data_IF_549376911575
#
_entry.id   IF_549376911575
#
_cell.length_a   1.000
_cell.length_b   1.000
_cell.length_c   1.000
_cell.angle_alpha   90.00
_cell.angle_beta   90.00
_cell.angle_gamma   90.00
#
_symmetry.space_group_name_H-M   'P 1'
#
loop_
_entity.id
_entity.type
_entity.pdbx_description
1 polymer ?
#
# COMPACT_ATOMS: atom_id res chain seq x y z
N UNK A 1 -14.31 37.22 -12.03
CA UNK A 1 -14.15 36.02 -12.96
C UNK A 1 -12.61 35.39 -13.40
N UNK A 2 -11.65 36.09 -13.58
CA UNK A 2 -10.09 35.97 -13.71
C UNK A 2 -9.69 34.99 -12.06
N UNK A 3 -9.73 35.43 -11.23
CA UNK A 3 -9.68 34.74 -9.96
C UNK A 3 -9.88 33.61 -9.46
N UNK A 4 -11.57 33.16 -10.14
CA UNK A 4 -11.86 31.66 -9.54
C UNK A 4 -10.88 30.62 -10.50
N UNK A 5 -10.65 31.33 -11.81
CA UNK A 5 -9.58 30.21 -12.76
C UNK A 5 -8.65 30.03 -12.29
N UNK A 6 -7.83 31.13 -11.60
CA UNK A 6 -6.49 30.96 -11.09
C UNK A 6 -6.75 30.13 -9.88
N UNK A 7 -7.68 30.11 -9.22
CA UNK A 7 -8.05 29.14 -7.74
C UNK A 7 -7.88 27.65 -8.16
N UNK A 8 -9.41 27.69 -9.21
CA UNK A 8 -8.97 26.28 -9.25
C UNK A 8 -7.92 25.68 -10.45
N UNK A 9 -7.10 25.71 -11.17
CA UNK A 9 -5.86 25.90 -11.52
C UNK A 9 -4.95 25.14 -10.48
N UNK A 10 -4.78 25.72 -8.89
CA UNK A 10 -4.26 25.24 -7.84
C UNK A 10 -4.51 23.88 -7.51
N UNK A 11 -5.82 23.83 -7.58
CA UNK A 11 -6.68 22.46 -6.72
C UNK A 11 -6.31 21.09 -8.10
N UNK A 12 -6.02 21.03 -8.91
CA UNK A 12 -5.59 20.47 -10.02
C UNK A 12 -4.01 19.73 -9.34
N UNK A 13 -3.37 18.59 -9.39
CA UNK A 13 -2.50 17.31 -9.16
C UNK A 13 -1.87 17.55 -10.50
N UNK A 14 -0.89 17.78 -10.40
CA UNK A 14 0.29 17.56 -11.56
C UNK A 14 0.16 16.09 -11.78
N UNK A 15 1.08 15.58 -12.85
CA UNK A 15 1.25 14.31 -13.42
C UNK A 15 2.41 13.95 -12.68
N UNK A 16 3.34 14.74 -11.92
CA UNK A 16 4.71 14.64 -10.79
C UNK A 16 4.05 14.29 -9.75
N UNK A 17 3.09 15.03 -9.16
CA UNK A 17 2.11 14.68 -7.69
C UNK A 17 1.62 13.39 -7.73
N UNK A 18 0.73 13.23 -8.73
CA UNK A 18 0.42 11.95 -8.84
C UNK A 18 0.86 10.96 -8.95
N UNK A 19 2.19 10.61 -9.31
CA UNK A 19 3.58 9.72 -9.59
C UNK A 19 3.56 9.49 -7.85
N UNK A 20 3.59 10.80 -7.41
CA UNK A 20 4.14 10.62 -5.55
C UNK A 20 3.38 9.68 -4.93
N UNK A 21 1.73 9.36 -5.18
CA UNK A 21 1.20 8.22 -4.86
C UNK A 21 1.28 6.95 -5.18
N UNK A 22 1.85 6.76 -6.04
CA UNK A 22 2.18 5.47 -6.94
C UNK A 22 2.97 4.61 -6.18
N UNK A 23 2.67 3.56 -5.66
CA UNK A 23 3.05 2.49 -5.45
C UNK A 23 3.27 1.50 -6.26
N UNK A 24 4.20 1.49 -7.44
CA UNK A 24 4.23 0.49 -8.76
C UNK A 24 4.41 -0.73 -8.22
N UNK A 25 3.87 -1.61 -8.34
CA UNK A 25 3.53 -3.28 -7.94
C UNK A 25 3.70 -4.59 -9.12
N UNK A 26 4.82 -5.13 -8.39
CA UNK A 26 4.63 -6.17 -9.45
C UNK A 26 4.74 -8.10 -8.07
N UNK A 27 3.87 -8.43 -7.71
CA UNK A 27 3.52 -9.43 -6.92
C UNK A 27 3.43 -10.85 -7.57
N UNK A 28 3.25 -10.69 -8.85
CA UNK A 28 3.77 -12.09 -9.87
C UNK A 28 4.22 -12.85 -9.64
N UNK A 29 4.34 -14.45 -9.24
CA UNK A 29 5.00 -15.21 -9.10
C UNK A 29 5.58 -15.66 -10.34
N UNK A 30 5.33 -15.53 -11.21
CA UNK A 30 6.02 -15.67 -12.43
C UNK A 30 7.18 -14.18 -12.78
N UNK A 31 7.11 -13.41 -12.24
CA UNK A 31 8.24 -11.98 -12.05
C UNK A 31 9.74 -12.63 -12.42
N UNK A 32 10.62 -11.94 -13.14
CA UNK A 32 11.66 -12.26 -12.95
C UNK A 32 12.43 -11.48 -12.69
N UNK A 33 13.67 -11.24 -12.59
CA UNK A 33 14.91 -10.22 -12.17
C UNK A 33 14.58 -9.35 -13.36
N UNK A 34 14.76 -9.79 -14.73
CA UNK A 34 14.97 -8.89 -15.13
C UNK A 34 13.36 -7.74 -15.55
N UNK A 35 12.49 -8.10 -15.29
CA UNK A 35 10.97 -7.32 -14.75
C UNK A 35 11.37 -6.74 -13.79
N UNK A 36 11.74 -7.20 -12.56
CA UNK A 36 12.37 -6.14 -11.41
C UNK A 36 13.13 -5.33 -11.94
N UNK A 37 14.06 -5.31 -12.94
CA UNK A 37 14.99 -4.04 -13.09
C UNK A 37 13.92 -3.06 -14.07
N UNK A 38 13.45 -3.31 -14.86
CA UNK A 38 12.39 -3.07 -15.58
C UNK A 38 11.28 -2.20 -14.72
N UNK A 39 11.00 -2.67 -14.11
CA UNK A 39 9.71 -1.88 -12.42
C UNK A 39 10.66 -0.75 -11.84
N UNK A 40 12.22 -1.23 -11.61
CA UNK A 40 13.13 -0.24 -10.88
C UNK A 40 13.35 1.12 -11.68
N UNK A 41 13.67 0.64 -12.98
CA UNK A 41 14.07 1.67 -13.93
C UNK A 41 12.66 2.21 -14.30
N UNK A 42 11.78 1.98 -14.21
CA UNK A 42 10.07 2.87 -14.77
C UNK A 42 9.94 3.36 -13.03
N UNK A 43 10.19 3.42 -12.25
CA UNK A 43 9.73 3.38 -10.95
C UNK A 43 10.74 5.05 -10.69
N UNK A 44 12.13 5.17 -11.22
CA UNK A 44 13.07 6.06 -11.25
C UNK A 44 12.57 7.19 -12.40
N UNK A 45 12.39 6.81 -13.47
CA UNK A 45 12.31 7.25 -15.17
C UNK A 45 10.46 8.19 -14.08
N UNK A 46 9.82 7.68 -13.60
CA UNK A 46 8.28 8.75 -13.35
C UNK A 46 8.37 8.75 -12.18
N UNK A 47 9.76 8.88 -11.44
CA UNK A 47 9.41 9.20 -9.97
C UNK A 47 7.99 8.72 -8.77
N UNK A 48 8.02 7.83 -8.99
CA UNK A 48 7.07 6.54 -8.42
C UNK A 48 7.52 6.84 -6.80
N UNK A 49 6.73 6.93 -5.83
CA UNK A 49 6.95 6.34 -4.39
C UNK A 49 7.74 5.15 -4.22
N UNK A 50 6.93 4.58 -4.33
CA UNK A 50 7.72 3.11 -3.87
C UNK A 50 7.71 2.07 -5.51
N UNK A 51 8.35 0.98 -5.63
CA UNK A 51 7.96 -0.23 -5.96
C UNK A 51 7.58 -1.04 -5.00
N UNK A 52 6.71 -2.19 -5.26
CA UNK A 52 6.04 -2.70 -3.94
C UNK A 52 6.74 -4.50 -5.01
N UNK A 53 7.57 -5.60 -4.07
CA UNK A 53 7.76 -6.40 -4.69
C UNK A 53 7.73 -7.40 -3.43
N UNK A 54 8.10 -8.98 -3.96
CA UNK A 54 8.02 -9.94 -2.70
C UNK A 54 9.48 -9.70 -2.29
N UNK A 55 9.63 -10.51 -1.39
CA UNK A 55 10.64 -10.29 -0.29
C UNK A 55 11.70 -10.71 -1.10
N UNK A 56 11.69 -11.61 -1.54
CA UNK A 56 12.93 -12.77 -2.33
C UNK A 56 13.84 -11.36 -3.45
N UNK A 57 13.27 -10.03 -4.22
CA UNK A 57 13.61 -9.06 -4.96
C UNK A 57 13.76 -7.84 -4.20
N UNK A 58 13.54 -7.99 -2.52
CA UNK A 58 14.13 -6.53 -1.89
C UNK A 58 15.51 -6.48 -1.76
N UNK A 59 16.16 -7.23 -1.79
CA UNK A 59 18.06 -6.99 -1.75
C UNK A 59 18.41 -6.21 -3.59
N UNK A 60 17.55 -6.48 -4.41
CA UNK A 60 18.02 -6.23 -5.83
C UNK A 60 17.19 -4.95 -5.86
N UNK A 61 15.94 -4.80 -5.63
CA UNK A 61 15.37 -3.00 -5.70
C UNK A 61 15.88 -2.34 -4.57
N UNK A 62 16.32 -2.67 -3.38
CA UNK A 62 17.63 -1.59 -2.65
C UNK A 62 18.72 -1.48 -3.26
N UNK A 63 19.50 -2.17 -4.20
CA UNK A 63 20.40 -2.10 -4.77
C UNK A 63 20.88 -0.98 -6.15
N UNK A 64 19.46 -0.92 -6.65
CA UNK A 64 18.61 -0.75 -7.65
C UNK A 64 18.65 0.52 -7.48
N UNK A 65 18.06 0.84 -6.38
CA UNK A 65 17.22 2.15 -5.93
C UNK A 65 18.17 3.42 -4.80
N UNK A 66 19.17 2.28 -4.80
CA UNK A 66 20.00 3.29 -3.75
C UNK A 66 20.72 5.08 -4.56
N UNK A 67 20.38 5.74 -3.70
CA UNK A 67 20.50 7.36 -4.35
C UNK A 67 19.62 7.62 -4.64
N UNK A 68 18.01 7.38 -4.89
CA UNK A 68 16.51 7.52 -5.95
C UNK A 68 15.67 7.87 -4.46
N UNK A 69 14.58 8.83 -4.56
CA UNK A 69 13.79 8.74 -3.70
C UNK A 69 12.59 7.97 -3.95
N UNK A 70 12.90 6.89 -4.33
CA UNK A 70 11.62 6.02 -4.83
C UNK A 70 12.08 4.90 -3.61
N UNK A 71 11.23 4.45 -3.03
CA UNK A 71 10.99 3.39 -2.02
C UNK A 71 11.41 2.22 -2.33
N UNK A 72 11.74 1.47 -1.29
CA UNK A 72 11.48 -0.15 -1.49
C UNK A 72 10.37 -0.65 -0.51
N UNK A 73 9.20 -1.18 -0.88
CA UNK A 73 7.96 -1.92 -0.35
C UNK A 73 7.96 -3.13 -0.64
N UNK A 74 8.08 -4.07 0.56
CA UNK A 74 7.47 -5.68 0.54
C UNK A 74 6.26 -5.67 1.21
N UNK A 75 5.85 -7.07 1.10
CA UNK A 75 4.63 -7.39 1.35
C UNK A 75 5.00 -8.62 2.54
N UNK A 76 4.51 -8.66 3.44
CA UNK A 76 4.52 -9.62 4.73
C UNK A 76 3.11 -10.51 5.14
N UNK A 77 3.67 -11.94 5.20
CA UNK A 77 2.30 -12.87 5.28
C UNK A 77 1.36 -12.70 4.20
N UNK A 78 1.85 -12.66 3.19
CA UNK A 78 1.13 -12.00 1.55
C UNK A 78 0.83 -13.64 0.37
N UNK A 79 -0.34 -13.84 -0.01
CA UNK A 79 -1.65 -12.67 0.11
C UNK A 79 -2.22 -13.38 0.92
N UNK A 80 -2.85 -14.26 2.21
CA UNK A 80 -3.76 -14.56 3.28
C UNK A 80 -3.72 -14.31 4.02
N UNK A 81 -2.53 -13.72 5.17
CA UNK A 81 -1.94 -13.40 6.51
C UNK A 81 -1.99 -14.35 7.21
N UNK A 82 -1.89 -15.93 6.39
CA UNK A 82 -2.47 -17.20 7.50
C UNK A 82 -0.78 -17.72 7.73
N UNK A 83 0.41 -17.19 7.48
CA UNK A 83 1.45 -17.53 8.17
C UNK A 83 1.11 -17.49 10.17
N UNK A 84 1.61 -18.57 10.54
CA UNK A 84 1.80 -18.03 12.36
C UNK A 84 2.62 -16.59 12.73
N UNK A 85 2.17 -16.44 13.31
CA UNK A 85 2.94 -14.87 14.20
C UNK A 85 4.29 -14.35 13.64
N UNK A 86 5.53 -15.66 14.46
CA UNK A 86 6.26 -16.09 14.21
C UNK A 86 7.43 -15.83 13.03
N UNK A 87 6.61 -16.80 11.72
CA UNK A 87 7.21 -16.74 10.33
C UNK A 87 6.66 -15.37 10.14
N UNK A 88 5.75 -14.73 10.49
CA UNK A 88 5.67 -13.26 10.18
C UNK A 88 6.57 -12.49 10.86
N UNK A 89 6.93 -12.39 11.52
CA UNK A 89 7.87 -11.62 12.49
C UNK A 89 9.58 -11.88 11.78
N UNK A 90 9.64 -12.94 11.74
CA UNK A 90 11.22 -13.44 10.93
C UNK A 90 10.78 -12.88 9.53
N UNK A 91 9.78 -13.03 8.81
CA UNK A 91 9.73 -12.58 7.34
C UNK A 91 9.89 -11.07 7.23
N UNK A 92 9.63 -10.31 7.93
CA UNK A 92 9.29 -8.74 8.39
C UNK A 92 10.79 -8.50 9.00
N UNK A 93 11.53 -8.78 9.64
CA UNK A 93 12.90 -8.53 10.51
C UNK A 93 14.11 -8.94 8.93
N UNK A 94 13.32 -10.11 8.52
CA UNK A 94 15.01 -10.33 6.89
C UNK A 94 14.68 -9.50 6.06
N UNK A 95 13.67 -8.97 5.62
CA UNK A 95 12.55 -8.12 4.85
C UNK A 95 13.26 -6.46 5.15
N UNK A 96 13.69 -5.71 5.99
CA UNK A 96 14.26 -4.92 6.68
C UNK A 96 15.40 -5.35 6.72
N UNK A 97 16.10 -6.02 6.97
CA UNK A 97 17.78 -6.37 7.01
C UNK A 97 18.03 -6.28 5.45
N UNK A 98 17.19 -6.85 4.76
CA UNK A 98 17.42 -6.84 3.13
C UNK A 98 17.04 -5.23 2.23
N UNK A 99 16.65 -4.47 3.12
CA UNK A 99 16.72 -3.14 2.89
C UNK A 99 15.33 -2.78 2.48
N UNK A 100 14.30 -3.30 3.00
CA UNK A 100 12.98 -2.47 2.75
C UNK A 100 12.79 -1.36 3.32
N UNK A 101 12.03 -0.41 2.90
CA UNK A 101 11.99 0.66 3.80
C UNK A 101 10.11 0.63 4.51
N UNK A 102 9.70 0.37 3.72
CA UNK A 102 8.01 0.18 4.20
C UNK A 102 7.53 -1.65 3.47
N UNK A 103 6.35 -2.00 5.21
CA UNK A 103 5.85 -3.37 4.83
C UNK A 103 4.48 -3.10 5.02
N UNK A 104 4.04 -4.09 3.87
CA UNK A 104 2.62 -4.38 3.46
C UNK A 104 2.47 -5.45 3.77
N UNK A 105 1.60 -5.50 5.63
CA UNK A 105 1.14 -6.56 6.04
C UNK A 105 0.02 -7.16 6.17
N UNK A 106 -0.27 -8.61 5.87
CA UNK A 106 -1.50 -8.98 5.90
C UNK A 106 -2.12 -9.19 7.00
N UNK A 107 -3.24 -8.50 7.67
CA UNK A 107 -3.78 -9.27 8.62
C UNK A 107 -3.83 -10.73 9.26
N UNK A 108 -3.76 -11.34 10.18
CA UNK A 108 -4.34 -12.91 10.11
C UNK A 108 -5.92 -12.68 9.88
N UNK A 109 -6.45 -13.19 9.13
CA UNK A 109 -7.65 -12.59 8.16
C UNK A 109 -8.84 -13.75 8.93
N UNK A 110 -8.52 -15.25 9.24
CA UNK A 110 -8.87 -16.43 9.78
C UNK A 110 -9.30 -15.98 11.23
N UNK A 111 -8.08 -15.42 12.07
CA UNK A 111 -8.33 -14.92 13.48
C UNK A 111 -9.59 -13.97 13.90
N UNK A 112 -9.25 -12.73 13.03
CA UNK A 112 -10.13 -11.96 12.79
C UNK A 112 -11.59 -12.26 12.68
N UNK A 113 -12.14 -13.29 11.09
CA UNK A 113 -13.45 -13.90 11.01
C UNK A 113 -13.46 -14.46 12.46
N UNK A 114 -12.78 -15.24 13.28
CA UNK A 114 -12.74 -15.89 14.12
C UNK A 114 -13.48 -14.54 15.73
N UNK A 115 -13.88 -13.70 15.53
CA UNK A 115 -13.25 -12.55 16.36
C UNK A 115 -12.04 -13.03 17.44
N UNK A 116 -11.32 -12.97 16.98
CA UNK A 116 -10.11 -13.22 17.68
C UNK A 116 -9.32 -12.31 17.64
N UNK A 117 -9.22 -10.95 17.70
CA UNK A 117 -8.99 -9.36 17.66
C UNK A 117 -7.60 -9.48 18.56
N UNK A 118 -7.97 -9.87 19.29
CA UNK A 118 -6.66 -9.69 20.30
C UNK A 118 -5.24 -10.43 19.56
N UNK A 119 -5.47 -11.89 19.31
CA UNK A 119 -4.27 -12.19 18.81
C UNK A 119 -3.82 -11.12 17.10
N UNK A 120 -4.89 -10.74 16.66
CA UNK A 120 -4.69 -9.77 15.76
C UNK A 120 -3.71 -8.31 15.81
N UNK A 121 -3.87 -8.20 16.95
CA UNK A 121 -3.66 -7.20 17.44
C UNK A 121 -2.15 -7.32 18.23
N UNK A 122 -1.91 -9.00 19.06
CA UNK A 122 -0.61 -9.10 19.16
C UNK A 122 0.35 -9.11 18.33
N UNK A 123 -0.12 -10.25 16.96
CA UNK A 123 0.66 -10.09 15.88
C UNK A 123 1.28 -9.35 15.67
N UNK A 124 0.17 -7.81 15.08
CA UNK A 124 0.66 -6.77 14.48
C UNK A 124 1.64 -6.16 14.87
N UNK A 125 1.58 -5.76 16.49
CA UNK A 125 2.31 -5.77 17.20
C UNK A 125 3.77 -5.83 17.60
N UNK A 126 3.87 -6.97 17.72
CA UNK A 126 4.82 -7.65 17.67
C UNK A 126 6.12 -7.75 16.40
N UNK A 127 5.58 -7.64 15.49
CA UNK A 127 5.99 -7.22 13.80
C UNK A 127 6.45 -5.59 13.85
N UNK A 128 5.64 -5.10 14.47
CA UNK A 128 5.49 -3.60 14.29
C UNK A 128 7.04 -3.17 15.15
N UNK A 129 6.93 -3.52 16.41
CA UNK A 129 7.55 -3.08 17.48
C UNK A 129 9.35 -3.67 17.20
N UNK A 130 9.47 -5.10 16.33
CA UNK A 130 10.75 -5.36 16.00
C UNK A 130 11.38 -5.07 14.48
N UNK A 131 10.43 -4.13 13.96
CA UNK A 131 10.62 -3.58 12.61
C UNK A 131 10.42 -2.00 12.48
N UNK A 132 10.64 -0.92 13.48
CA UNK A 132 10.13 0.06 13.74
C UNK A 132 11.20 1.42 12.75
N UNK A 133 12.02 0.59 12.20
CA UNK A 133 12.64 1.37 11.36
C UNK A 133 12.02 2.04 9.70
N UNK A 134 10.91 0.84 9.95
CA UNK A 134 10.07 0.95 8.58
C UNK A 134 8.83 1.75 8.62
N UNK A 135 8.19 1.70 7.34
CA UNK A 135 6.69 2.34 7.71
C UNK A 135 5.70 0.96 7.69
N UNK A 136 4.71 0.91 8.44
CA UNK A 136 3.71 -0.38 8.47
C UNK A 136 2.54 0.16 7.78
N UNK A 137 2.04 -1.00 6.65
CA UNK A 137 0.41 -0.69 6.40
C UNK A 137 0.00 -2.05 6.28
N UNK A 138 -0.94 -1.96 6.74
CA UNK A 138 -1.56 -3.34 7.83
C UNK A 138 -2.77 -3.39 6.12
N UNK A 139 -2.38 -4.35 5.61
CA UNK A 139 -3.66 -4.88 4.63
C UNK A 139 -4.79 -5.79 5.27
N UNK A 140 -6.18 -4.97 5.37
CA UNK A 140 -7.29 -5.51 5.95
C UNK A 140 -8.37 -6.56 5.14
N UNK A 141 -7.83 -6.70 3.90
CA UNK A 141 -8.54 -7.58 2.83
C UNK A 141 -9.81 -7.27 2.41
N UNK A 142 -10.67 -6.47 2.53
CA UNK A 142 -11.76 -5.78 2.63
C UNK A 142 -12.96 -6.37 1.79
N UNK A 143 -12.40 -7.08 0.91
CA UNK A 143 -13.27 -8.25 -0.09
C UNK A 143 -13.53 -9.43 0.79
N UNK A 144 -13.20 -9.75 2.02
CA UNK A 144 -13.51 -11.02 2.90
C UNK A 144 -14.35 -10.55 4.03
N UNK A 145 -14.55 -9.27 4.40
CA UNK A 145 -14.96 -8.37 6.08
C UNK A 145 -16.45 -8.17 5.42
N UNK A 146 -17.19 -8.28 7.14
CA UNK A 146 -18.18 -7.42 7.04
C UNK A 146 -18.18 -5.88 7.34
N UNK A 147 -19.00 -5.19 7.10
CA UNK A 147 -18.86 -3.82 7.80
C UNK A 147 -18.10 -3.44 9.26
N UNK A 148 -18.60 -4.14 9.77
CA UNK A 148 -18.37 -4.28 11.71
C UNK A 148 -16.97 -4.64 11.74
N UNK A 149 -16.24 -5.94 11.47
CA UNK A 149 -15.55 -6.84 11.07
C UNK A 149 -14.26 -5.34 10.02
N UNK A 150 -14.56 -4.62 9.19
CA UNK A 150 -13.80 -3.46 8.96
C UNK A 150 -13.14 -2.86 9.89
N UNK A 151 -14.53 -2.17 10.82
CA UNK A 151 -14.57 -1.14 11.73
C UNK A 151 -13.63 -1.19 12.94
N UNK A 152 -13.69 -2.73 13.33
CA UNK A 152 -12.21 -3.30 14.29
C UNK A 152 -11.40 -3.90 14.31
N UNK A 153 -11.01 -4.09 12.52
CA UNK A 153 -9.40 -4.23 12.27
C UNK A 153 -8.46 -2.78 12.11
N UNK A 154 -9.68 -2.13 11.35
CA UNK A 154 -8.92 -0.33 10.73
C UNK A 154 -8.40 0.04 12.41
N UNK A 155 -9.28 -0.42 13.55
CA UNK A 155 -8.95 -0.13 15.07
C UNK A 155 -7.94 -0.52 15.56
N UNK A 156 -8.09 -1.84 15.30
CA UNK A 156 -6.68 -2.45 15.98
C UNK A 156 -5.79 -2.04 15.55
N UNK A 157 -5.50 -2.41 13.93
CA UNK A 157 -4.30 -1.91 13.10
C UNK A 157 -3.79 -0.04 13.63
N UNK A 158 -4.45 0.45 13.46
CA UNK A 158 -4.28 1.69 13.67
C UNK A 158 -3.80 2.16 15.07
N UNK A 159 -4.25 1.47 16.39
CA UNK A 159 -4.01 1.52 17.73
C UNK A 159 -2.72 0.56 18.35
N UNK A 160 -2.47 -0.24 17.04
CA UNK A 160 -0.80 -0.97 17.25
C UNK A 160 -0.46 -0.28 16.41
N UNK A 161 0.18 0.52 16.10
CA UNK A 161 1.08 1.85 15.19
C UNK A 161 1.17 1.44 13.92
N UNK A 162 0.09 1.00 13.38
CA UNK A 162 0.18 0.97 12.14
C UNK A 162 -0.22 2.32 11.40
N UNK A 163 1.07 2.47 10.46
CA UNK A 163 0.79 4.23 9.85
C UNK A 163 -0.17 3.90 8.99
N UNK A 164 -0.26 3.31 7.79
CA UNK A 164 -0.91 3.08 7.31
C UNK A 164 -2.30 1.74 6.92
N UNK A 165 -3.14 2.30 6.84
CA UNK A 165 -4.48 0.72 6.99
C UNK A 165 -4.59 0.79 5.09
N UNK A 166 -4.53 -0.16 4.68
CA UNK A 166 -4.46 -0.63 2.80
C UNK A 166 -5.86 -1.62 2.81
N UNK A 167 -6.29 -1.71 1.72
CA UNK A 167 -8.13 -2.25 1.39
C UNK A 167 -7.57 -3.75 1.22
N UNK A 168 -6.44 -3.70 0.12
CA UNK A 168 -6.67 -5.17 -0.54
C UNK A 168 -5.77 -5.63 -1.34
N UNK A 169 -5.11 -6.80 -1.25
CA UNK A 169 -3.90 -7.31 -1.60
C UNK A 169 -3.84 -7.76 -3.16
N UNK A 170 -5.03 -7.88 -3.57
CA UNK A 170 -4.97 -7.43 -5.16
C UNK A 170 -5.46 -9.08 -5.65
N UNK A 171 -5.41 -10.06 -4.77
CA UNK A 171 -5.47 -11.80 -4.97
C UNK A 171 -6.85 -12.32 -4.30
N UNK A 172 -7.94 -11.72 -3.24
CA UNK A 172 -8.82 -11.42 -3.11
C UNK A 172 -9.76 -11.59 -3.96
N UNK A 173 -11.17 -11.62 -3.69
CA UNK A 173 -12.41 -11.39 -4.74
C UNK A 173 -12.44 -10.25 -5.14
N UNK A 174 -12.25 -9.33 -4.49
CA UNK A 174 -12.11 -7.57 -4.99
C UNK A 174 -11.14 -6.77 -4.43
N UNK A 175 -10.77 -5.91 -5.32
CA UNK A 175 -10.36 -4.90 -5.02
C UNK A 175 -10.60 -4.01 -4.15
N UNK A 176 -9.75 -2.32 -3.84
CA UNK A 176 -10.75 -0.99 -3.19
C UNK A 176 -12.03 -0.95 -3.71
N UNK A 177 -12.72 -0.22 -2.77
CA UNK A 177 -13.66 0.30 -3.48
C UNK A 177 -14.29 2.01 -2.59
N UNK A 178 -14.64 2.95 -3.11
CA UNK A 178 -14.74 4.11 -3.12
C UNK A 178 -15.11 4.25 -1.42
N UNK A 179 -16.71 3.56 -0.87
CA UNK A 179 -17.10 3.22 -0.13
C UNK A 179 -15.97 2.52 1.28
N UNK A 180 -15.28 1.70 0.95
CA UNK A 180 -14.07 1.25 2.01
C UNK A 180 -13.38 1.85 2.16
N UNK A 181 -12.71 2.88 1.39
CA UNK A 181 -11.70 4.09 1.82
C UNK A 181 -12.31 5.39 2.22
N UNK A 182 -13.21 5.72 1.94
CA UNK A 182 -14.26 6.71 3.08
C UNK A 182 -14.36 6.19 4.56
N UNK A 183 -14.75 4.79 4.57
CA UNK A 183 -14.99 4.41 6.30
C UNK A 183 -13.57 4.48 6.76
N UNK A 184 -12.64 3.64 6.36
CA UNK A 184 -11.33 3.50 6.63
C UNK A 184 -10.91 5.40 7.13
N UNK A 185 -10.62 5.90 6.15
CA UNK A 185 -10.34 7.39 6.46
C UNK A 185 -10.86 7.85 7.79
N UNK A 186 -12.39 7.86 7.78
CA UNK A 186 -13.44 8.50 9.00
C UNK A 186 -12.99 7.48 10.35
N UNK A 187 -12.65 6.58 10.47
CA UNK A 187 -12.42 5.62 11.65
C UNK A 187 -10.82 6.15 11.95
N UNK A 188 -9.80 6.48 11.21
CA UNK A 188 -8.37 7.02 11.52
C UNK A 188 -8.14 7.92 11.73
N UNK A 189 -9.01 8.97 11.17
CA UNK A 189 -8.43 10.46 11.05
C UNK A 189 -7.22 10.79 10.63
N UNK A 190 -6.39 11.63 11.33
CA UNK A 190 -5.19 11.65 11.51
C UNK A 190 -4.08 11.16 11.95
N UNK A 191 -4.52 9.89 12.48
CA UNK A 191 -3.77 8.97 13.64
C UNK A 191 -2.80 7.93 12.43
N UNK A 192 -3.35 7.75 11.32
CA UNK A 192 -2.94 6.85 10.19
C UNK A 192 -3.45 7.27 8.76
N UNK A 193 -3.03 6.58 7.93
CA UNK A 193 -2.93 7.00 6.26
C UNK A 193 -3.64 6.04 5.66
N UNK A 194 -4.03 6.46 4.50
CA UNK A 194 -4.95 5.04 2.96
C UNK A 194 -4.28 4.94 2.21
N UNK A 195 -4.12 3.57 1.99
CA UNK A 195 -3.34 2.86 1.05
C UNK A 195 -4.65 1.96 0.35
N UNK A 196 -5.43 2.90 -0.97
CA UNK A 196 -6.08 1.81 -1.78
C UNK A 196 -5.56 1.05 -2.68
N UNK A 197 -5.92 -0.26 -2.65
CA UNK A 197 -4.83 -1.18 -3.96
C UNK A 197 -6.07 -2.12 -4.28
N UNK A 198 -5.52 -2.80 -5.23
CA UNK A 198 -6.80 -3.86 -5.94
C UNK A 198 -7.36 -3.30 -6.95
N UNK A 199 -7.27 -3.47 -8.26
CA UNK A 199 -8.53 -2.87 -9.62
C UNK A 199 -8.26 -1.37 -10.17
N UNK A 200 -6.81 -0.50 -9.53
CA UNK A 200 -6.95 0.69 -9.83
C UNK A 200 -6.24 0.58 -11.58
N UNK A 201 -6.86 1.20 -12.53
CA UNK A 201 -6.01 1.17 -13.91
C UNK A 201 -6.05 1.93 -14.49
N UNK A 202 -6.90 3.48 -13.72
CA UNK A 202 -6.57 4.52 -14.77
C UNK A 202 -6.99 5.96 -14.07
N UNK A 203 -6.39 6.47 -14.42
CA UNK A 203 -6.13 8.25 -13.88
C UNK A 203 -7.73 8.74 -12.83
N UNK A 204 -8.61 8.62 -13.80
CA UNK A 204 -9.81 8.84 -13.12
C UNK A 204 -10.56 8.27 -11.13
N UNK A 205 -9.81 6.44 -12.02
CA UNK A 205 -9.67 6.09 -11.05
C UNK A 205 -9.22 6.36 -9.55
N UNK A 206 -7.66 6.94 -9.64
CA UNK A 206 -6.63 7.17 -8.91
C UNK A 206 -7.62 9.09 -8.00
N UNK A 207 -7.47 9.36 -8.53
CA UNK A 207 -8.47 10.65 -8.37
C UNK A 207 -9.49 10.34 -7.76
N UNK A 208 -10.67 9.98 -7.98
CA UNK A 208 -11.75 9.43 -6.78
C UNK A 208 -11.19 8.51 -5.33
N UNK A 209 -9.88 7.84 -5.08
CA UNK A 209 -9.40 7.18 -4.29
C UNK A 209 -9.03 8.43 -3.47
N UNK A 210 -8.18 9.42 -4.35
CA UNK A 210 -7.70 10.71 -3.42
C UNK A 210 -8.71 11.36 -2.38
N UNK A 211 -9.33 11.43 -3.59
CA UNK A 211 -10.71 12.41 -2.98
C UNK A 211 -11.48 11.61 -2.23
N UNK A 212 -11.36 10.31 -1.79
CA UNK A 212 -12.21 9.55 -1.23
C UNK A 212 -11.27 9.55 0.75
N UNK A 213 -9.97 9.98 0.05
CA UNK A 213 -9.27 9.89 1.49
C UNK A 213 -7.77 9.12 1.50
N UNK A 214 -7.69 8.55 0.36
CA UNK A 214 -6.16 7.69 -0.06
C UNK A 214 -5.29 8.91 -0.27
N UNK A 215 -4.09 8.36 0.14
CA UNK A 215 -2.97 9.20 0.54
C UNK A 215 -1.74 8.04 0.05
N UNK A 216 -1.86 6.60 -0.72
CA UNK A 216 -0.99 6.23 -1.22
C UNK A 216 -2.07 5.41 -2.40
N UNK A 217 -1.50 4.60 -3.24
CA UNK A 217 -2.15 3.89 -4.16
C UNK A 217 -1.19 2.29 -4.60
N UNK A 218 -1.38 1.70 -4.47
CA UNK A 218 -1.16 0.37 -4.91
C UNK A 218 -1.75 -0.35 -6.16
N UNK A 219 -0.60 -0.20 -7.56
CA UNK A 219 -1.28 -0.51 -8.58
C UNK A 219 -0.11 -0.81 -9.37
N UNK A 220 -0.34 -2.04 -10.60
CA UNK A 220 0.34 -2.44 -11.89
C UNK A 220 0.63 -1.12 -12.41
N UNK A 221 0.00 -0.59 -12.78
CA UNK A 221 -0.70 0.13 -13.86
C UNK A 221 -0.29 1.25 -13.46
N UNK A 222 0.85 2.00 -13.04
CA UNK A 222 1.27 3.65 -13.03
C UNK A 222 1.63 4.53 -14.09
N UNK A 223 2.35 3.19 -14.85
CA UNK A 223 2.66 3.99 -16.50
C UNK A 223 1.90 4.59 -17.27
N UNK A 224 1.03 3.66 -17.33
CA UNK A 224 -0.40 3.65 -18.02
C UNK A 224 -1.32 5.19 -17.60
N UNK A 225 -1.45 5.00 -15.95
CA UNK A 225 -2.00 6.08 -15.53
C UNK A 225 -1.07 7.62 -15.26
N UNK A 226 0.28 7.53 -15.12
CA UNK A 226 1.08 8.50 -15.38
C UNK A 226 1.03 9.33 -17.02
N UNK A 227 1.03 7.99 -17.74
CA UNK A 227 0.68 9.04 -19.41
C UNK A 227 -0.26 9.41 -19.33
N UNK A 228 -1.61 8.86 -18.91
CA UNK A 228 -2.96 9.83 -19.00
C UNK A 228 -2.78 10.95 -18.29
N UNK A 229 -2.53 11.26 -17.11
CA UNK A 229 -1.87 12.28 -16.37
C UNK A 229 -0.95 13.39 -17.57
N UNK A 230 -0.27 12.70 -18.28
CA UNK A 230 1.10 13.98 -18.68
C UNK A 230 -0.27 14.29 -19.69
N UNK A 231 -0.77 13.89 -20.81
CA UNK A 231 -1.51 13.78 -22.12
C UNK A 231 -2.74 14.53 -21.92
N UNK A 232 -2.95 14.33 -20.32
CA UNK A 232 -4.75 15.52 -20.05
C UNK A 232 -4.36 16.60 -19.58
N UNK A 233 -2.95 17.30 -19.45
CA UNK A 233 -2.53 19.00 -19.20
C UNK A 233 -2.36 19.56 -20.60
#
# INVERSE_FOLDING_TARGET
MAMSKRKRQKDRLSGSEIARFIDQSLLKPQATESDIIKLCKTAIKYNFYSVCVNPYFVPLCNALLKGYDTKVTTIIGFPFGMATKDVKVYEAKQSILHGADELDIVMNIGAAKSGNWDYVGEELSEIISTTKSAVHKVIIETCYLTEEEKIVATKIASLFGAKFIKTSTGFGTKGATIKDVKLIKKIVGDRAEVKAAGGIKTLSQVLQFIKAGATRIGTSAGVEIIKEAYSGI
#
